data_IF_121933197299
#
_entry.id   IF_121933197299
#
_cell.length_a   1.000
_cell.length_b   1.000
_cell.length_c   1.000
_cell.angle_alpha   90.00
_cell.angle_beta   90.00
_cell.angle_gamma   90.00
#
_symmetry.space_group_name_H-M   'P 1'
#
loop_
_entity.id
_entity.type
_entity.pdbx_description
1 polymer ?
#
# COMPACT_ATOMS: atom_id res chain seq x y z
N UNK A 1 6.17 0.97 20.13
CA UNK A 1 4.93 1.64 19.46
C UNK A 1 5.09 3.31 20.04
N UNK A 2 4.31 4.25 19.43
CA UNK A 2 4.73 5.42 19.80
C UNK A 2 4.48 6.10 21.07
N UNK A 3 3.48 5.56 21.43
CA UNK A 3 2.93 5.51 23.46
C UNK A 3 3.94 5.14 23.59
N UNK A 4 4.92 4.03 23.55
CA UNK A 4 5.99 3.42 24.62
C UNK A 4 7.04 4.74 24.74
N UNK A 5 7.37 5.19 23.41
CA UNK A 5 8.48 5.90 23.14
C UNK A 5 8.20 7.52 24.08
N UNK A 6 6.96 7.69 24.11
CA UNK A 6 6.33 8.84 24.79
C UNK A 6 6.88 8.82 26.45
N UNK A 7 6.07 7.39 27.09
CA UNK A 7 6.27 7.05 28.43
C UNK A 7 7.96 7.09 28.69
N UNK A 8 8.55 6.40 27.93
CA UNK A 8 9.88 6.58 28.34
C UNK A 8 10.26 7.63 28.57
N UNK A 9 10.19 8.71 27.26
CA UNK A 9 10.55 10.46 27.93
C UNK A 9 9.73 11.10 28.97
N UNK A 10 8.77 10.41 29.73
CA UNK A 10 8.28 11.05 30.92
C UNK A 10 6.99 11.40 30.46
N UNK A 11 6.40 11.71 28.95
CA UNK A 11 4.88 11.78 28.55
C UNK A 11 3.71 10.72 29.18
N UNK A 12 3.27 11.11 29.67
CA UNK A 12 1.80 10.29 30.42
C UNK A 12 0.98 10.39 29.25
N UNK A 13 0.23 9.20 28.51
CA UNK A 13 -0.57 9.18 27.57
C UNK A 13 -1.87 8.32 27.53
N UNK A 14 -2.92 8.89 27.33
CA UNK A 14 -3.87 7.69 27.44
C UNK A 14 -4.44 7.72 26.15
N UNK A 15 -3.88 6.67 25.11
CA UNK A 15 -4.95 6.49 24.24
C UNK A 15 -6.49 6.18 23.92
N UNK A 16 -7.24 6.90 23.62
CA UNK A 16 -8.68 6.74 23.30
C UNK A 16 -8.98 6.15 21.80
N UNK A 17 -9.27 4.88 21.41
CA UNK A 17 -9.95 4.67 20.53
C UNK A 17 -10.94 5.37 19.83
N UNK A 18 -11.13 5.98 18.81
CA UNK A 18 -12.31 6.69 18.19
C UNK A 18 -12.83 6.62 17.08
N UNK A 19 -12.20 5.16 16.39
CA UNK A 19 -12.87 4.61 14.71
C UNK A 19 -11.73 3.96 14.53
N UNK A 20 -12.18 2.64 14.25
CA UNK A 20 -11.37 1.84 13.34
C UNK A 20 -11.30 1.51 11.83
N UNK A 21 -10.28 1.06 11.08
CA UNK A 21 -10.16 1.10 9.81
C UNK A 21 -10.63 -0.78 9.84
N UNK A 22 -11.88 -0.90 8.90
CA UNK A 22 -12.31 -2.09 8.50
C UNK A 22 -11.81 -2.13 6.76
N UNK A 23 -11.13 -3.68 7.06
CA UNK A 23 -11.84 -4.00 5.32
C UNK A 23 -12.34 -3.93 4.90
N UNK A 24 -12.29 -4.07 3.08
CA UNK A 24 -13.84 -4.54 2.70
C UNK A 24 -13.40 -5.68 2.12
N UNK A 25 -14.07 -6.68 1.94
CA UNK A 25 -14.05 -8.16 1.36
C UNK A 25 -14.43 -8.10 -0.80
N UNK A 26 -13.99 -7.56 -1.30
CA UNK A 26 -14.34 -7.42 -2.42
C UNK A 26 -14.23 -9.18 -3.02
N UNK A 27 -15.19 -9.68 -3.61
CA UNK A 27 -14.38 -11.16 -4.15
C UNK A 27 -14.31 -10.90 -5.59
N UNK A 28 -13.47 -11.91 -5.88
CA UNK A 28 -12.23 -12.21 -7.13
C UNK A 28 -13.17 -11.46 -8.48
N UNK A 29 -14.32 -12.07 -8.53
CA UNK A 29 -15.41 -11.76 -9.64
C UNK A 29 -15.35 -10.57 -9.33
N UNK A 30 -15.95 -9.66 -8.52
CA UNK A 30 -16.16 -8.28 -8.58
C UNK A 30 -14.85 -7.59 -9.05
N UNK A 31 -13.54 -7.70 -8.57
CA UNK A 31 -12.34 -7.35 -8.45
C UNK A 31 -12.05 -7.17 -10.44
N UNK A 32 -12.18 -8.46 -10.82
CA UNK A 32 -11.94 -9.01 -11.80
C UNK A 32 -13.22 -8.37 -12.96
N UNK A 33 -14.45 -7.66 -12.98
CA UNK A 33 -15.34 -7.40 -13.71
C UNK A 33 -15.06 -5.87 -13.64
N UNK A 34 -14.63 -5.28 -12.01
CA UNK A 34 -13.99 -3.58 -11.86
C UNK A 34 -12.62 -2.90 -12.35
N UNK A 35 -12.14 -4.19 -12.85
CA UNK A 35 -11.07 -3.77 -13.52
C UNK A 35 -11.08 -4.79 -15.23
N UNK A 36 -12.32 -4.64 -15.49
CA UNK A 36 -12.45 -4.91 -17.01
C UNK A 36 -11.46 -6.29 -17.67
N UNK A 37 -11.56 -7.09 -16.40
CA UNK A 37 -10.15 -8.10 -17.15
C UNK A 37 -8.60 -7.36 -17.90
N UNK A 38 -8.57 -6.22 -17.36
CA UNK A 38 -7.14 -5.63 -17.69
C UNK A 38 -6.02 -5.68 -16.84
N UNK A 39 -4.84 -6.07 -16.91
CA UNK A 39 -3.28 -5.67 -16.37
C UNK A 39 -3.52 -4.64 -15.48
N UNK A 40 -3.22 -3.92 -14.30
CA UNK A 40 -3.26 -2.97 -13.13
C UNK A 40 -1.87 -2.33 -13.86
N UNK A 41 -1.92 -0.96 -14.62
CA UNK A 41 -0.06 -0.40 -14.65
C UNK A 41 0.35 -0.27 -13.27
N UNK A 42 -0.16 0.34 -12.27
CA UNK A 42 0.35 1.19 -11.55
C UNK A 42 -0.69 0.98 -10.13
N UNK A 43 -0.05 0.80 -8.95
CA UNK A 43 -0.98 0.89 -7.74
C UNK A 43 -0.58 1.92 -6.54
N UNK A 44 -0.73 3.01 -6.30
CA UNK A 44 -0.60 3.86 -4.91
C UNK A 44 -1.00 3.65 -3.77
N UNK A 45 0.22 3.54 -3.18
CA UNK A 45 -0.24 2.86 -1.53
C UNK A 45 0.57 3.96 -0.85
N UNK A 46 -0.78 4.50 -0.26
CA UNK A 46 -1.03 5.79 0.62
C UNK A 46 -0.13 5.32 2.38
N UNK A 47 -0.34 4.15 2.80
CA UNK A 47 -0.24 2.84 3.86
C UNK A 47 -0.08 2.00 3.95
N UNK A 48 0.73 1.54 5.58
CA UNK A 48 1.06 0.03 5.59
C UNK A 48 -0.12 -0.23 5.38
N UNK A 49 -1.11 -0.20 6.00
CA UNK A 49 -2.70 -1.42 6.17
C UNK A 49 -2.84 -1.23 4.64
N UNK A 50 -2.68 -0.52 3.38
CA UNK A 50 -3.10 -0.33 2.14
C UNK A 50 -2.36 -1.55 1.21
N UNK A 51 -0.73 -1.09 1.85
CA UNK A 51 -0.12 -1.95 1.05
C UNK A 51 -0.47 -3.75 1.35
N UNK A 52 -0.04 -3.77 3.10
CA UNK A 52 -0.71 -5.29 3.33
C UNK A 52 -2.28 -6.00 2.45
N UNK A 53 -3.37 -4.79 2.35
CA UNK A 53 -4.38 -5.63 2.09
C UNK A 53 -4.48 -5.49 0.20
N UNK A 54 -3.06 -4.71 0.24
CA UNK A 54 -2.89 -5.61 -1.90
C UNK A 54 -2.22 -6.78 -2.20
N UNK A 55 -1.25 -6.76 -1.21
CA UNK A 55 -0.47 -8.23 -0.82
C UNK A 55 -1.54 -9.51 -0.80
N UNK A 56 -2.80 -9.19 0.34
CA UNK A 56 -3.53 -10.29 0.29
C UNK A 56 -4.17 -10.15 -1.08
N UNK A 57 -4.57 -9.66 -1.55
CA UNK A 57 -5.32 -9.48 -2.55
C UNK A 57 -4.76 -9.66 -3.90
N UNK A 58 -3.58 -9.27 -4.39
CA UNK A 58 -2.23 -10.11 -5.83
C UNK A 58 -1.95 -11.70 -4.83
N UNK A 59 -2.28 -12.09 -3.94
CA UNK A 59 -1.80 -13.70 -2.85
C UNK A 59 -2.66 -14.27 -3.67
N UNK A 60 -3.99 -13.78 -4.27
CA UNK A 60 -5.01 -14.48 -4.81
C UNK A 60 -4.46 -15.25 -6.13
N UNK A 61 -4.91 -16.26 -6.37
CA UNK A 61 -4.52 -17.22 -7.95
C UNK A 61 -5.47 -16.54 -9.11
N UNK A 62 -6.61 -16.20 -8.64
CA UNK A 62 -7.14 -15.43 -9.85
C UNK A 62 -6.98 -14.12 -9.89
N UNK A 63 -6.54 -13.16 -8.75
CA UNK A 63 -6.39 -11.70 -9.36
C UNK A 63 -4.72 -12.15 -9.53
N UNK A 64 -4.00 -12.52 -9.55
CA UNK A 64 -2.19 -12.44 -9.69
C UNK A 64 -2.15 -11.85 -10.73
N UNK A 65 -2.84 -12.68 -11.85
CA UNK A 65 -2.50 -11.96 -13.31
C UNK A 65 -2.47 -11.44 -14.07
N UNK A 66 -2.97 -10.48 -12.93
CA UNK A 66 -3.53 -8.64 -13.34
C UNK A 66 -2.48 -7.70 -12.68
N UNK A 67 -1.63 -9.01 -11.93
CA UNK A 67 -0.53 -7.78 -11.27
C UNK A 67 0.73 -8.13 -11.52
N UNK A 68 1.21 -8.60 -12.41
CA UNK A 68 2.48 -9.05 -12.75
C UNK A 68 3.60 -8.78 -13.37
N UNK A 69 2.84 -6.58 -13.84
CA UNK A 69 3.74 -5.95 -14.64
C UNK A 69 3.49 -4.51 -13.52
N UNK A 70 2.57 -4.43 -12.80
CA UNK A 70 1.95 -3.77 -12.00
C UNK A 70 3.64 -2.72 -11.04
N UNK A 71 3.17 -1.48 -11.65
CA UNK A 71 4.50 -0.49 -10.75
C UNK A 71 3.59 -0.32 -9.37
N UNK A 72 4.67 -0.03 -8.34
CA UNK A 72 3.70 -0.33 -6.82
C UNK A 72 4.51 1.14 -6.25
N UNK A 73 4.29 2.44 -5.86
CA UNK A 73 4.04 3.60 -6.17
C UNK A 73 3.61 3.86 -4.85
N UNK A 74 4.85 4.15 -3.70
CA UNK A 74 4.36 4.28 -2.18
C UNK A 74 5.01 5.71 -1.85
N UNK A 75 3.99 6.10 -1.10
CA UNK A 75 4.72 7.42 0.04
C UNK A 75 5.99 7.76 0.73
N UNK A 76 6.32 6.34 0.96
CA UNK A 76 7.30 6.39 1.75
C UNK A 76 7.63 4.80 2.34
N UNK A 77 9.28 4.49 2.47
CA UNK A 77 10.16 3.20 2.43
C UNK A 77 9.33 2.62 3.80
N UNK A 78 8.60 3.05 4.40
CA UNK A 78 7.56 2.46 5.42
C UNK A 78 6.46 1.26 4.65
N UNK A 79 6.14 1.88 3.89
CA UNK A 79 5.10 1.39 2.94
C UNK A 79 5.36 0.30 1.94
N UNK A 80 6.99 0.98 1.06
CA UNK A 80 7.21 0.21 0.39
C UNK A 80 7.87 -1.58 0.98
N UNK A 81 8.45 -1.44 2.16
CA UNK A 81 8.87 -2.72 3.20
C UNK A 81 8.24 -3.92 2.67
N UNK A 82 6.97 -4.29 2.76
CA UNK A 82 6.20 -4.80 2.66
C UNK A 82 5.89 -5.82 1.23
N UNK A 83 5.98 -4.80 0.60
CA UNK A 83 5.60 -4.88 -1.29
C UNK A 83 7.35 -4.95 -2.12
N UNK A 84 8.42 -4.92 -1.21
CA UNK A 84 9.61 -5.07 -1.67
C UNK A 84 9.61 -6.41 -2.09
N UNK A 85 9.24 -7.56 -1.32
CA UNK A 85 9.22 -9.16 -1.26
C UNK A 85 8.99 -9.64 -2.45
N UNK A 86 7.77 -9.00 -2.49
CA UNK A 86 7.08 -9.62 -3.45
C UNK A 86 7.25 -9.03 -4.99
N UNK A 87 7.32 -7.26 -5.06
CA UNK A 87 7.68 -6.57 -6.42
C UNK A 87 9.28 -6.23 -6.55
N UNK A 88 10.20 -6.49 -5.75
CA UNK A 88 11.14 -6.23 -6.26
C UNK A 88 11.35 -4.72 -6.63
N UNK A 89 12.21 -4.76 -7.77
CA UNK A 89 12.36 -3.50 -8.57
C UNK A 89 11.28 -2.30 -8.83
N UNK A 90 10.07 -2.93 -9.13
CA UNK A 90 8.62 -2.48 -9.66
C UNK A 90 8.04 -1.21 -8.08
N UNK A 91 9.12 -1.87 -7.19
CA UNK A 91 8.73 -0.74 -5.89
C UNK A 91 9.36 0.56 -5.74
N UNK A 92 7.96 1.63 -6.05
CA UNK A 92 8.95 2.85 -6.29
C UNK A 92 8.38 3.88 -4.72
N UNK A 93 9.35 4.76 -4.38
CA UNK A 93 9.63 5.32 -2.97
C UNK A 93 8.99 7.15 -3.70
N UNK A 94 8.32 7.85 -3.27
CA UNK A 94 8.18 8.96 -3.35
C UNK A 94 9.12 9.79 -2.83
N UNK A 95 10.01 10.46 -3.22
CA UNK A 95 10.83 11.81 -2.31
C UNK A 95 10.74 12.28 -1.12
N UNK A 96 8.94 12.26 -1.35
CA UNK A 96 8.68 13.27 0.08
C UNK A 96 7.07 12.20 0.58
N UNK A 97 6.78 12.15 1.25
CA UNK A 97 5.47 11.64 1.87
C UNK A 97 4.51 12.27 1.56
N UNK A 98 4.53 13.36 0.37
CA UNK A 98 3.04 14.00 -0.50
C UNK A 98 2.76 13.36 -1.14
N UNK A 99 2.05 13.68 -1.54
CA UNK A 99 0.52 12.99 -2.47
C UNK A 99 0.92 13.49 -3.76
N UNK A 100 1.61 15.02 -3.86
CA UNK A 100 2.48 15.40 -5.08
C UNK A 100 3.72 14.82 -5.80
N UNK A 101 4.46 14.38 -4.99
CA UNK A 101 5.60 13.43 -5.14
C UNK A 101 5.43 11.93 -5.34
N UNK A 102 4.31 11.93 -4.44
CA UNK A 102 3.72 10.34 -5.37
C UNK A 102 3.43 10.12 -6.83
N UNK A 103 2.58 11.39 -6.80
CA UNK A 103 1.65 11.22 -8.35
C UNK A 103 3.12 11.29 -9.48
N UNK A 104 4.16 12.51 -9.22
CA UNK A 104 5.07 12.53 -10.14
C UNK A 104 5.84 11.53 -10.52
N UNK A 105 5.98 10.20 -9.38
CA UNK A 105 6.45 8.82 -10.26
C UNK A 105 5.72 8.12 -11.29
N UNK A 106 4.25 8.62 -11.78
CA UNK A 106 3.66 7.89 -12.66
C UNK A 106 4.31 8.51 -14.10
N UNK A 107 5.10 9.59 -13.84
CA UNK A 107 5.48 10.62 -15.28
C UNK A 107 7.33 10.03 -15.44
N UNK A 108 7.81 9.75 -14.25
CA UNK A 108 9.49 9.03 -14.72
C UNK A 108 9.21 8.03 -15.36
N UNK A 109 10.39 7.22 -16.29
CA UNK A 109 10.76 6.25 -16.67
C UNK A 109 11.24 5.32 -15.97
N UNK A 110 10.69 4.24 -16.34
CA UNK A 110 10.80 2.98 -15.88
C UNK A 110 11.99 2.47 -15.31
#
# INVERSE_FOLDING_TARGET
AFEQRLAAAGVHVQAIETYDTTGVDYGDADVVARLSCQPVEAALLYSAKASAALIELIARPALRQLFETTEFLTLSARIAEPMEEIAGSRVRVASQPEEDALLALLSQPR
#
